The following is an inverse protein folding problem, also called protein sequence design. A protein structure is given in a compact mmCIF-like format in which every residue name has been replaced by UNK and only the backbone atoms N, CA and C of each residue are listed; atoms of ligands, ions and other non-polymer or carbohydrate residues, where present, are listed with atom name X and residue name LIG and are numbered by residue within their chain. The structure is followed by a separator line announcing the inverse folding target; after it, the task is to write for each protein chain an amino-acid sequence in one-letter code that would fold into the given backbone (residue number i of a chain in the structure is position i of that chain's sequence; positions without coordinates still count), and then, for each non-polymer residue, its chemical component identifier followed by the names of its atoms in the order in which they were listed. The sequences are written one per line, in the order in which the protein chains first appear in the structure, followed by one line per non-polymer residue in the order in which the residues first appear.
data_IF_419845723170
#
_entry.id   IF_419845723170
#
_cell.length_a   1.000
_cell.length_b   1.000
_cell.length_c   1.000
_cell.angle_alpha   90.00
_cell.angle_beta   90.00
_cell.angle_gamma   90.00
#
_symmetry.space_group_name_H-M   'P 1'
#
loop_
_entity.id
_entity.type
_entity.pdbx_description
1 polymer ?
#
# COMPACT_ATOMS: atom_id res chain seq x y z
N UNK A 1 -18.27 12.35 -0.81
CA UNK A 1 -19.55 11.50 -1.56
C UNK A 1 -19.89 9.96 -0.44
N UNK A 2 -19.20 9.08 0.10
CA UNK A 2 -19.59 8.40 0.71
C UNK A 2 -20.58 8.86 1.79
N UNK A 3 -20.50 9.46 2.74
CA UNK A 3 -21.61 10.00 3.74
C UNK A 3 -22.94 10.49 3.39
N UNK A 4 -22.96 11.04 2.54
CA UNK A 4 -24.10 11.66 1.63
C UNK A 4 -25.21 10.05 1.37
N UNK A 5 -23.78 9.20 0.53
CA UNK A 5 -25.05 7.85 0.46
C UNK A 5 -24.70 7.03 1.71
N UNK A 6 -24.86 7.35 3.22
CA UNK A 6 -25.57 6.94 3.99
C UNK A 6 -26.44 7.25 4.44
N UNK A 7 -26.93 8.75 4.46
CA UNK A 7 -28.39 9.54 4.02
C UNK A 7 -29.19 8.66 3.20
N UNK A 8 -28.87 8.28 1.97
CA UNK A 8 -29.71 7.82 1.04
C UNK A 8 -30.17 6.48 0.89
N UNK A 9 -29.14 5.81 1.45
CA UNK A 9 -29.32 4.09 1.53
C UNK A 9 -30.72 3.77 2.08
N UNK A 10 -30.65 4.17 3.54
CA UNK A 10 -32.60 4.09 4.23
C UNK A 10 -33.26 4.84 3.49
N UNK A 11 -33.15 5.84 2.89
CA UNK A 11 -34.42 6.48 1.89
C UNK A 11 -34.67 5.80 0.65
N UNK A 12 -33.79 5.16 0.30
CA UNK A 12 -34.18 4.91 -0.65
C UNK A 12 -34.48 3.14 -0.96
N UNK A 13 -34.51 2.53 0.45
CA UNK A 13 -34.78 1.50 0.81
C UNK A 13 -36.26 1.10 1.01
N UNK A 14 -36.74 2.39 1.77
CA UNK A 14 -38.45 2.68 1.88
C UNK A 14 -39.04 3.78 1.06
N UNK A 15 -38.31 4.47 0.14
CA UNK A 15 -39.20 5.20 -0.58
C UNK A 15 -38.42 5.42 -2.18
N UNK A 16 -37.92 4.17 -2.47
CA UNK A 16 -37.22 4.03 -3.69
C UNK A 16 -36.89 5.11 -4.08
N UNK A 17 -36.42 6.53 -3.82
CA UNK A 17 -35.83 7.51 -4.22
C UNK A 17 -34.47 8.40 -3.54
N UNK A 18 -33.55 8.63 -4.07
CA UNK A 18 -32.42 9.13 -3.22
C UNK A 18 -32.77 10.51 -2.56
N UNK A 19 -32.62 10.86 -0.87
CA UNK A 19 -33.35 12.01 -0.44
C UNK A 19 -32.10 13.00 -0.90
N UNK A 20 -30.77 12.85 -0.93
CA UNK A 20 -30.19 13.86 -1.70
C UNK A 20 -29.80 13.42 -2.85
N UNK A 21 -29.80 14.23 -4.08
CA UNK A 21 -29.73 14.18 -5.70
C UNK A 21 -28.08 14.31 -5.74
N UNK A 22 -27.57 14.19 -6.64
CA UNK A 22 -26.10 14.14 -7.42
C UNK A 22 -25.36 15.17 -7.46
N UNK A 23 -26.61 16.42 -7.87
CA UNK A 23 -26.02 17.80 -7.84
C UNK A 23 -25.40 18.48 -6.23
N UNK A 24 -27.04 17.58 -5.29
CA UNK A 24 -26.60 18.78 -4.33
C UNK A 24 -25.74 17.61 -3.56
N UNK A 25 -25.44 16.36 -3.51
CA UNK A 25 -24.45 15.37 -3.04
C UNK A 25 -22.89 16.17 -3.18
N UNK A 26 -22.58 16.79 -4.10
CA UNK A 26 -21.52 17.25 -5.08
C UNK A 26 -21.38 18.31 -4.03
N UNK A 27 -21.99 19.43 -4.28
CA UNK A 27 -22.17 20.91 -3.30
C UNK A 27 -21.61 20.44 -1.73
N UNK A 28 -22.42 19.66 -1.22
CA UNK A 28 -22.46 18.79 0.51
C UNK A 28 -20.90 18.71 0.26
N UNK A 29 -20.70 17.45 -0.39
CA UNK A 29 -19.14 17.13 -0.54
C UNK A 29 -18.08 18.42 -0.24
N UNK A 30 -18.48 19.39 -1.54
CA UNK A 30 -17.42 20.31 -1.39
C UNK A 30 -17.83 21.16 -0.30
N UNK A 31 -18.86 21.51 0.57
CA UNK A 31 -18.73 22.13 1.91
C UNK A 31 -18.55 21.54 3.25
N UNK A 32 -18.34 20.05 2.84
CA UNK A 32 -17.80 19.39 4.33
C UNK A 32 -16.09 18.64 3.97
N UNK A 33 -15.51 19.42 3.16
CA UNK A 33 -14.00 19.05 2.89
C UNK A 33 -13.18 20.75 3.91
N UNK A 34 -11.73 20.38 3.28
CA UNK A 34 -11.38 22.01 4.16
C UNK A 34 -11.24 21.76 5.00
N UNK A 35 -10.04 22.80 5.55
CA UNK A 35 -9.82 23.22 6.68
C UNK A 35 -11.01 23.79 7.86
N UNK A 36 -12.37 23.71 7.56
CA UNK A 36 -13.64 23.63 7.99
C UNK A 36 -14.14 22.59 8.04
N UNK A 37 -13.55 21.77 7.26
CA UNK A 37 -14.32 20.43 7.30
C UNK A 37 -14.78 19.91 8.15
N UNK A 38 -14.19 19.57 9.11
CA UNK A 38 -14.76 18.79 10.90
C UNK A 38 -15.87 19.56 10.91
N UNK A 39 -16.09 20.89 11.24
CA UNK A 39 -17.14 21.34 12.10
C UNK A 39 -18.18 21.43 11.01
N UNK A 40 -18.09 21.73 9.69
CA UNK A 40 -19.17 21.52 8.95
C UNK A 40 -19.65 20.50 8.64
N UNK A 41 -18.97 19.40 8.85
CA UNK A 41 -19.30 17.86 8.38
C UNK A 41 -20.42 17.66 9.32
N UNK A 42 -19.94 18.16 10.75
CA UNK A 42 -21.05 17.74 11.84
C UNK A 42 -22.57 18.53 11.57
N UNK A 43 -22.29 19.83 11.12
CA UNK A 43 -23.23 20.71 11.31
C UNK A 43 -24.44 20.22 9.74
N UNK A 44 -23.49 19.97 8.84
CA UNK A 44 -24.60 19.71 7.45
C UNK A 44 -25.04 18.23 8.13
N UNK A 45 -24.39 17.06 8.65
CA UNK A 45 -24.70 15.78 8.55
C UNK A 45 -25.88 15.92 9.46
N UNK A 46 -25.94 16.68 10.56
CA UNK A 46 -27.20 16.80 11.64
C UNK A 46 -27.91 17.20 10.90
N UNK A 47 -28.12 18.30 9.87
CA UNK A 47 -29.76 18.46 9.22
C UNK A 47 -29.78 17.72 8.92
N UNK A 48 -28.98 16.75 7.83
CA UNK A 48 -29.60 15.93 7.18
C UNK A 48 -29.88 14.42 8.07
N UNK A 49 -29.44 14.36 9.01
CA UNK A 49 -29.84 13.28 10.04
C UNK A 49 -31.17 13.62 10.34
N UNK A 50 -31.33 14.77 10.61
CA UNK A 50 -33.33 14.98 10.84
C UNK A 50 -33.68 14.96 9.77
N UNK A 51 -33.32 15.67 8.60
CA UNK A 51 -34.32 15.56 7.26
C UNK A 51 -34.54 14.11 7.14
N UNK A 52 -33.84 12.72 7.40
CA UNK A 52 -34.28 11.21 6.94
C UNK A 52 -34.96 10.58 8.22
N UNK A 53 -34.93 11.27 9.32
CA UNK A 53 -35.72 10.82 10.79
C UNK A 53 -37.48 11.31 10.22
N UNK A 54 -37.66 12.56 9.64
CA UNK A 54 -38.63 13.25 9.04
C UNK A 54 -39.06 12.19 7.86
N UNK A 55 -38.26 12.32 6.79
CA UNK A 55 -38.55 11.42 5.63
C UNK A 55 -38.95 10.08 6.00
N UNK A 56 -38.52 9.31 6.60
CA UNK A 56 -39.23 7.69 7.56
C UNK A 56 -40.35 7.84 8.30
N UNK A 57 -40.58 8.78 9.01
CA UNK A 57 -41.46 8.81 10.26
C UNK A 57 -43.20 8.04 9.65
N UNK A 58 -43.06 7.15 10.39
CA UNK A 58 -44.29 6.69 10.30
C UNK A 58 -44.65 5.40 8.77
N UNK A 59 -43.02 5.37 8.09
CA UNK A 59 -42.89 4.99 6.57
C UNK A 59 -42.75 3.27 7.16
N UNK A 60 -43.01 2.27 6.27
CA UNK A 60 -42.51 1.02 6.46
C UNK A 60 -42.18 0.86 5.15
N UNK A 61 -41.10 -0.35 5.37
CA UNK A 61 -40.57 -0.88 6.62
C UNK A 61 -40.25 -0.35 7.16
N UNK A 62 -39.89 -0.61 8.71
CA UNK A 62 -39.32 0.39 9.47
C UNK A 62 -37.48 -0.11 9.48
N UNK A 63 -36.65 0.84 9.62
CA UNK A 63 -35.13 0.65 9.40
C UNK A 63 -35.13 0.62 10.96
N UNK A 64 -34.24 -0.80 11.11
CA UNK A 64 -33.71 -0.89 12.62
C UNK A 64 -32.20 -1.04 13.02
N UNK A 65 -31.12 -0.97 11.88
CA UNK A 65 -30.11 -1.22 11.74
C UNK A 65 -29.33 -0.88 10.31
N UNK A 66 -28.68 -0.29 10.50
CA UNK A 66 -27.67 -0.06 9.19
C UNK A 66 -25.98 -0.76 9.09
N UNK A 67 -25.89 -1.90 8.20
CA UNK A 67 -24.84 -2.56 8.42
C UNK A 67 -23.79 -1.81 6.87
N UNK A 68 -22.79 -2.03 8.09
CA UNK A 68 -21.90 -0.93 6.96
C UNK A 68 -20.38 -1.56 7.04
N UNK A 69 -20.11 -2.16 5.64
CA UNK A 69 -18.93 -2.90 5.08
C UNK A 69 -17.97 -1.64 4.21
N UNK A 70 -17.00 -1.58 4.57
CA UNK A 70 -16.14 -0.76 3.99
C UNK A 70 -14.74 -1.26 3.23
N UNK A 71 -14.53 -0.93 1.71
CA UNK A 71 -12.90 -1.61 1.00
C UNK A 71 -12.20 -0.50 0.35
N UNK A 72 -11.08 -0.88 0.16
CA UNK A 72 -10.50 0.12 -0.07
C UNK A 72 -9.02 -0.15 -0.56
N UNK A 73 -8.89 0.31 -1.72
CA UNK A 73 -7.02 -0.24 -2.16
C UNK A 73 -6.29 1.30 -2.59
N UNK A 74 -5.25 1.62 -2.33
CA UNK A 74 -4.01 3.09 -1.93
C UNK A 74 -5.04 3.45 -1.60
N UNK A 75 -4.94 4.95 -2.46
CA UNK A 75 -5.94 5.92 -1.67
C UNK A 75 -7.13 6.06 -1.00
N UNK A 76 -7.97 4.83 -2.15
CA UNK A 76 -8.85 4.48 -1.57
C UNK A 76 -9.34 3.87 -0.29
N UNK A 77 -8.27 3.07 0.08
CA UNK A 77 -7.86 2.46 1.64
C UNK A 77 -7.97 3.86 2.83
N UNK A 78 -7.16 4.73 2.17
CA UNK A 78 -7.07 6.00 3.02
C UNK A 78 -8.21 6.65 2.85
N UNK A 79 -9.20 6.59 1.88
CA UNK A 79 -10.45 7.20 1.99
C UNK A 79 -11.60 6.84 3.05
N UNK A 80 -11.32 5.14 2.60
CA UNK A 80 -11.79 4.40 3.75
C UNK A 80 -11.94 4.24 5.25
N UNK A 81 -10.76 4.91 5.43
CA UNK A 81 -10.34 4.73 6.85
C UNK A 81 -11.05 6.04 7.35
N UNK A 82 -10.61 7.02 6.75
CA UNK A 82 -11.15 8.36 7.03
C UNK A 82 -12.76 8.32 6.85
N UNK A 83 -13.01 7.84 5.51
CA UNK A 83 -14.94 8.15 5.56
C UNK A 83 -15.28 7.13 7.22
N UNK A 84 -14.68 5.94 7.69
CA UNK A 84 -15.24 5.06 8.52
C UNK A 84 -15.03 6.60 10.04
N UNK A 85 -13.44 6.78 10.11
CA UNK A 85 -13.30 8.02 11.40
C UNK A 85 -14.25 9.48 11.40
N UNK A 86 -14.59 9.86 10.20
CA UNK A 86 -15.38 11.03 10.26
C UNK A 86 -16.78 10.65 10.48
N UNK A 87 -17.47 9.34 10.16
CA UNK A 87 -18.76 8.98 10.56
C UNK A 87 -19.03 8.63 11.55
N UNK A 88 -18.06 8.24 12.50
CA UNK A 88 -18.04 8.16 13.95
C UNK A 88 -17.97 9.60 14.61
N UNK A 89 -17.80 10.73 13.99
CA UNK A 89 -17.47 11.70 14.66
C UNK A 89 -18.79 12.40 14.56
N UNK A 90 -19.82 12.08 13.41
CA UNK A 90 -20.91 12.73 13.03
C UNK A 90 -22.42 11.36 13.78
N UNK A 91 -22.07 10.33 13.88
CA UNK A 91 -22.89 9.37 14.70
C UNK A 91 -23.21 10.08 16.67
N UNK A 92 -24.56 9.90 16.89
CA UNK A 92 -24.93 9.67 18.07
C UNK A 92 -24.39 8.02 18.57
N UNK A 93 -23.69 8.79 20.04
CA UNK A 93 -23.04 7.32 20.28
C UNK A 93 -24.16 7.29 21.93
N UNK A 94 -24.73 6.22 22.55
CA UNK A 94 -25.87 6.01 23.67
C UNK A 94 -25.22 4.52 24.12
N UNK A 95 -25.10 4.42 25.37
CA UNK A 95 -24.94 3.05 25.80
C UNK A 95 -23.94 2.30 25.37
N UNK A 96 -22.72 2.98 24.91
CA UNK A 96 -21.80 2.19 24.02
C UNK A 96 -22.41 1.62 22.64
N UNK A 97 -23.85 2.07 21.97
CA UNK A 97 -24.46 1.30 20.47
C UNK A 97 -24.25 3.19 20.06
N UNK A 98 -23.64 2.77 18.63
CA UNK A 98 -23.70 3.64 17.84
C UNK A 98 -24.97 3.83 16.83
N UNK A 99 -25.63 5.31 16.59
CA UNK A 99 -26.60 5.26 15.75
C UNK A 99 -25.97 6.58 14.84
N UNK A 100 -27.09 6.56 13.64
CA UNK A 100 -27.12 7.32 12.71
C UNK A 100 -28.43 7.93 12.39
N UNK A 101 -28.95 9.29 12.25
CA UNK A 101 -30.37 9.47 12.49
C UNK A 101 -31.33 8.82 13.05
N UNK A 102 -30.49 7.87 14.03
CA UNK A 102 -31.70 7.18 15.39
C UNK A 102 -31.94 6.28 14.76
N UNK A 103 -31.19 5.84 13.64
CA UNK A 103 -31.21 4.08 13.25
C UNK A 103 -29.45 3.57 13.99
N UNK A 104 -29.66 2.32 14.87
CA UNK A 104 -28.37 1.68 14.81
C UNK A 104 -27.43 1.19 13.68
N UNK A 105 -26.41 1.89 14.34
CA UNK A 105 -24.92 1.29 13.03
C UNK A 105 -23.89 0.49 13.76
N UNK A 106 -24.12 -0.32 12.44
CA UNK A 106 -23.11 -1.56 13.04
C UNK A 106 -21.77 -1.70 11.71
N UNK A 107 -20.97 -1.33 11.99
CA UNK A 107 -19.44 -1.33 10.78
C UNK A 107 -18.95 -3.03 11.22
N UNK A 108 -18.93 -3.78 10.47
CA UNK A 108 -18.76 -4.94 10.48
C UNK A 108 -17.70 -5.13 10.05
N UNK A 109 -17.25 -4.73 9.00
CA UNK A 109 -16.11 -4.58 8.43
C UNK A 109 -15.48 -3.85 7.36
N UNK A 110 -13.99 -4.06 7.92
CA UNK A 110 -13.27 -2.62 6.97
C UNK A 110 -12.14 -3.88 6.19
N UNK A 111 -12.45 -3.89 4.91
CA UNK A 111 -11.58 -4.59 4.17
C UNK A 111 -10.48 -3.51 3.42
N UNK A 112 -9.09 -3.52 3.37
CA UNK A 112 -8.22 -2.46 3.36
C UNK A 112 -6.83 -3.20 2.53
N UNK A 113 -6.58 -2.77 1.00
CA UNK A 113 -5.58 -3.04 0.19
C UNK A 113 -4.48 -1.92 0.12
N UNK A 114 -3.19 -2.58 0.83
CA UNK A 114 -1.79 -1.46 0.60
C UNK A 114 -1.69 -0.26 0.82
N UNK A 115 -2.83 0.52 2.12
CA UNK A 115 -2.81 1.94 2.07
C UNK A 115 -1.61 2.76 2.05
N UNK A 116 -2.06 3.76 1.22
CA UNK A 116 -0.80 5.09 0.92
C UNK A 116 -1.63 6.32 0.97
N UNK A 117 -1.68 7.48 2.31
CA UNK A 117 -1.85 8.11 2.05
C UNK A 117 -1.81 9.69 1.56
N UNK A 118 -0.35 8.98 1.22
CA UNK A 118 0.65 10.56 0.60
C UNK A 118 0.20 11.04 -0.37
N UNK A 119 0.60 12.85 -0.97
CA UNK A 119 0.36 13.57 -2.04
C UNK A 119 1.81 12.60 -2.61
N UNK A 120 1.56 11.64 -3.63
CA UNK A 120 2.89 11.21 -4.20
C UNK A 120 4.08 11.93 -4.40
N UNK A 121 4.28 13.60 -4.91
CA UNK A 121 4.91 14.17 -5.37
C UNK A 121 6.04 14.48 -3.89
N UNK A 122 5.75 14.73 -2.67
CA UNK A 122 6.18 15.69 -1.16
C UNK A 122 7.72 14.48 -0.84
N UNK A 123 7.27 13.15 -0.99
CA UNK A 123 8.59 12.05 -0.87
C UNK A 123 9.21 11.81 -1.59
N UNK A 124 9.48 12.86 -3.01
CA UNK A 124 10.74 12.92 -3.96
C UNK A 124 11.46 13.90 -3.88
N UNK A 125 11.35 14.83 -2.99
CA UNK A 125 12.29 16.24 -2.59
C UNK A 125 12.21 16.04 -1.08
N UNK A 126 12.47 14.62 -0.13
CA UNK A 126 12.52 14.61 1.15
C UNK A 126 13.71 15.92 2.30
N UNK A 127 14.59 16.48 1.21
CA UNK A 127 15.51 17.12 2.34
C UNK A 127 14.88 19.01 2.05
N UNK A 128 13.72 19.11 1.32
CA UNK A 128 13.09 19.87 0.83
C UNK A 128 11.59 20.51 1.90
N UNK A 129 11.11 19.55 2.07
CA UNK A 129 9.84 19.36 2.64
C UNK A 129 9.77 18.60 3.52
N UNK A 130 9.43 18.90 5.10
CA UNK A 130 10.06 17.66 5.86
C UNK A 130 7.98 18.13 6.69
N UNK A 131 7.28 16.86 5.79
CA UNK A 131 6.37 16.48 6.04
C UNK A 131 6.11 15.00 5.66
N UNK A 132 5.63 13.95 6.30
CA UNK A 132 4.97 13.10 5.69
C UNK A 132 4.62 12.70 4.31
N UNK A 133 4.02 13.81 3.69
CA UNK A 133 3.21 14.26 2.69
C UNK A 133 2.28 13.40 2.71
N UNK A 134 0.75 13.42 3.68
CA UNK A 134 -0.34 12.72 3.90
C UNK A 134 -0.56 13.93 3.18
N UNK A 135 -1.78 13.99 2.83
CA UNK A 135 -2.54 15.00 2.82
C UNK A 135 -3.71 15.26 3.92
N UNK A 136 -3.97 16.60 4.41
CA UNK A 136 -4.36 17.20 5.36
C UNK A 136 -5.47 16.48 5.91
N UNK A 137 -6.42 15.68 5.42
CA UNK A 137 -7.42 15.13 5.63
C UNK A 137 -7.48 13.71 6.12
N UNK A 138 -6.15 13.25 6.06
CA UNK A 138 -5.46 11.81 6.42
C UNK A 138 -5.12 12.43 7.72
N UNK A 139 -4.31 13.14 7.99
CA UNK A 139 -3.93 13.56 9.15
C UNK A 139 -4.97 13.49 10.68
N UNK A 140 -4.21 12.59 11.32
CA UNK A 140 -5.00 12.26 12.56
C UNK A 140 -6.33 11.19 11.92
N UNK A 141 -6.52 10.80 11.04
CA UNK A 141 -7.89 9.63 10.34
C UNK A 141 -7.61 8.81 9.82
N UNK A 142 -6.16 8.21 9.95
CA UNK A 142 -6.14 7.11 9.41
C UNK A 142 -6.14 5.70 10.45
N UNK A 143 -6.22 6.32 12.01
CA UNK A 143 -5.92 5.15 12.66
C UNK A 143 -7.50 4.14 12.51
N UNK A 144 -7.44 2.86 12.57
CA UNK A 144 -9.11 2.19 12.65
C UNK A 144 -9.40 2.25 14.08
N UNK A 145 -10.84 2.66 13.70
CA UNK A 145 -12.00 3.33 14.68
C UNK A 145 -11.98 1.81 15.62
N UNK A 146 -12.56 1.53 16.57
CA UNK A 146 -12.65 0.80 17.76
C UNK A 146 -14.04 0.18 17.56
N UNK A 147 -14.87 0.68 16.85
CA UNK A 147 -16.04 0.60 16.53
C UNK A 147 -15.91 -0.20 15.42
N UNK A 148 -15.36 -0.85 14.83
CA UNK A 148 -15.11 -2.13 13.47
C UNK A 148 -15.20 -2.99 13.91
N UNK A 149 -15.83 -4.02 13.77
CA UNK A 149 -15.58 -5.07 14.18
C UNK A 149 -14.78 -6.22 14.03
N UNK A 150 -14.21 -6.13 12.70
CA UNK A 150 -13.03 -6.59 12.03
C UNK A 150 -12.25 -5.39 10.52
N UNK A 151 -11.01 -5.29 10.85
CA UNK A 151 -10.51 -4.86 9.98
C UNK A 151 -9.45 -5.63 9.39
N UNK A 152 -9.65 -5.92 7.77
CA UNK A 152 -8.51 -6.44 7.57
C UNK A 152 -7.28 -5.84 6.70
N UNK A 153 -6.30 -5.53 6.19
CA UNK A 153 -5.53 -5.05 5.60
C UNK A 153 -4.35 -5.72 4.79
N UNK A 154 -4.43 -5.82 3.40
CA UNK A 154 -3.65 -6.62 3.21
C UNK A 154 -2.02 -5.92 2.43
N UNK A 155 -0.91 -6.14 2.61
CA UNK A 155 0.10 -5.10 2.23
C UNK A 155 1.29 -5.59 1.34
N UNK A 156 1.59 -4.70 0.56
CA UNK A 156 2.62 -5.40 -0.47
C UNK A 156 3.87 -5.42 0.18
N UNK A 157 4.78 -7.10 -0.06
CA UNK A 157 6.33 -6.92 0.12
C UNK A 157 7.31 -6.75 -1.03
N UNK A 158 7.15 -6.26 -2.26
CA UNK A 158 7.90 -5.62 -3.03
C UNK A 158 7.66 -4.50 -3.61
N UNK A 159 6.80 -3.70 -2.98
CA UNK A 159 6.55 -1.65 -3.38
C UNK A 159 7.84 -1.27 -2.66
N UNK A 160 8.32 -0.22 -3.62
CA UNK A 160 9.31 0.14 -3.35
C UNK A 160 9.57 1.78 -3.76
N UNK A 161 8.38 2.22 -4.37
CA UNK A 161 8.08 3.74 -4.89
C UNK A 161 8.40 4.45 -3.49
N UNK A 162 8.94 5.69 -3.73
CA UNK A 162 9.08 6.73 -2.74
C UNK A 162 7.83 7.54 -2.42
N UNK A 163 7.09 7.31 -3.73
CA UNK A 163 5.38 7.99 -3.87
C UNK A 163 4.50 7.10 -3.28
N UNK A 164 4.74 6.06 -3.04
CA UNK A 164 3.88 4.99 -2.15
C UNK A 164 4.52 4.43 -0.78
N UNK A 165 4.90 5.60 0.07
CA UNK A 165 4.56 4.92 1.56
C UNK A 165 3.58 4.40 1.86
N UNK A 166 3.69 3.21 2.94
CA UNK A 166 2.54 2.41 3.38
C UNK A 166 1.81 2.76 4.94
N UNK A 167 1.20 3.19 4.89
CA UNK A 167 0.15 3.14 5.92
C UNK A 167 -0.13 2.26 6.95
N UNK A 168 0.86 1.58 7.86
CA UNK A 168 -0.32 0.78 8.57
C UNK A 168 -1.03 0.94 9.36
N UNK A 169 -1.97 -0.15 10.07
CA UNK A 169 -3.31 -0.16 10.80
C UNK A 169 -2.54 -0.25 12.06
N UNK A 170 -0.91 -0.65 11.97
CA UNK A 170 -0.24 -0.63 13.41
C UNK A 170 -0.68 0.88 14.22
N UNK A 171 -0.64 0.81 15.77
CA UNK A 171 -0.34 2.04 16.74
C UNK A 171 1.20 1.90 17.22
N UNK A 172 1.70 2.48 17.09
CA UNK A 172 3.30 2.66 17.35
C UNK A 172 3.74 1.06 16.98
N UNK A 173 4.25 0.26 18.42
CA UNK A 173 4.45 -1.04 18.39
C UNK A 173 3.09 -1.84 18.41
N UNK A 174 2.18 -1.81 18.62
CA UNK A 174 0.96 -2.71 18.60
C UNK A 174 -0.27 -2.50 17.49
N UNK A 175 -0.60 -3.77 17.17
CA UNK A 175 -1.96 -4.03 16.38
C UNK A 175 -3.09 -3.65 17.12
N UNK A 176 -4.14 -2.89 17.16
CA UNK A 176 -5.65 -3.20 17.89
C UNK A 176 -5.62 -4.26 17.50
N UNK A 177 -6.74 -4.64 18.62
CA UNK A 177 -7.53 -5.93 18.63
C UNK A 177 -8.40 -6.52 17.57
N UNK A 178 -9.12 -5.07 16.72
CA UNK A 178 -9.94 -5.83 15.73
C UNK A 178 -9.21 -5.09 14.60
N UNK A 179 -7.67 -5.68 14.30
CA UNK A 179 -7.22 -5.90 13.14
C UNK A 179 -6.33 -6.90 13.10
N UNK A 180 -6.40 -6.91 11.45
CA UNK A 180 -5.25 -8.23 10.54
C UNK A 180 -4.57 -7.65 9.48
N UNK A 181 -3.40 -7.27 10.27
CA UNK A 181 -2.45 -7.34 8.85
C UNK A 181 -1.38 -8.24 8.52
N UNK A 182 -1.40 -8.40 7.09
CA UNK A 182 -1.02 -9.58 6.24
C UNK A 182 -0.14 -8.90 5.27
N UNK A 183 1.08 -9.43 4.96
CA UNK A 183 1.70 -9.43 3.82
C UNK A 183 1.96 -10.28 2.77
N UNK A 184 1.94 -9.85 1.59
CA UNK A 184 2.05 -10.54 0.60
C UNK A 184 3.17 -10.16 -0.19
N UNK A 185 3.51 -10.99 -1.01
CA UNK A 185 4.60 -10.72 -1.74
C UNK A 185 3.97 -10.42 -3.31
N UNK A 186 4.53 -9.22 -3.44
CA UNK A 186 3.58 -8.60 -5.03
C UNK A 186 4.47 -7.17 -4.56
N UNK A 187 4.18 -6.21 -5.59
CA UNK A 187 4.23 -4.85 -6.03
C UNK A 187 2.55 -4.16 -5.24
N UNK A 188 2.87 -3.04 -5.42
CA UNK A 188 1.51 -2.23 -4.92
C UNK A 188 0.27 -3.24 -5.53
N UNK A 189 0.20 -3.12 -7.13
CA UNK A 189 -1.31 -3.34 -7.85
C UNK A 189 -0.79 -5.01 -7.76
N UNK A 190 -0.06 -5.51 -7.28
CA UNK A 190 0.71 -6.87 -7.33
C UNK A 190 -0.51 -7.85 -6.34
N UNK A 191 -0.66 -7.17 -5.16
CA UNK A 191 -1.50 -7.29 -4.46
C UNK A 191 -3.14 -6.41 -4.40
N UNK A 192 -2.82 -5.48 -4.97
CA UNK A 192 -4.26 -4.65 -5.21
C UNK A 192 -5.04 -4.61 -6.12
N UNK A 193 -4.52 -5.01 -6.95
CA UNK A 193 -4.99 -5.17 -8.89
C UNK A 193 -4.30 -3.87 -9.63
N UNK A 194 -4.89 -3.99 -10.65
CA UNK A 194 -4.56 -2.91 -11.86
C UNK A 194 -3.44 -3.02 -12.90
N UNK A 195 -2.56 -4.36 -12.77
CA UNK A 195 -1.51 -4.22 -13.76
C UNK A 195 -2.81 -5.24 -15.00
N UNK A 196 -2.29 -4.48 -16.20
CA UNK A 196 -2.55 -5.28 -17.28
C UNK A 196 -1.96 -6.64 -17.79
N UNK A 197 -2.36 -7.82 -18.61
CA UNK A 197 -1.76 -8.82 -19.06
C UNK A 197 -0.40 -8.25 -19.77
N UNK A 198 0.93 -8.52 -19.41
CA UNK A 198 1.86 -8.41 -20.11
C UNK A 198 2.27 -7.01 -19.76
N UNK A 199 1.55 -5.92 -19.30
CA UNK A 199 2.87 -5.19 -18.27
C UNK A 199 3.84 -5.28 -17.75
N UNK A 200 5.17 -4.45 -17.91
CA UNK A 200 6.96 -4.71 -17.38
C UNK A 200 6.97 -6.07 -18.21
N UNK A 201 6.68 -6.88 -18.78
CA UNK A 201 6.66 -8.31 -19.37
C UNK A 201 6.34 -9.18 -18.54
N UNK A 202 5.50 -8.65 -17.23
CA UNK A 202 4.86 -9.68 -16.87
C UNK A 202 3.72 -10.46 -17.82
N UNK A 203 3.74 -11.40 -18.13
CA UNK A 203 2.76 -11.82 -19.15
C UNK A 203 2.06 -13.20 -18.08
N UNK A 204 0.96 -12.95 -17.25
CA UNK A 204 -0.28 -13.54 -16.83
C UNK A 204 -1.09 -14.37 -17.73
N UNK A 205 -1.45 -15.26 -17.92
CA UNK A 205 -2.53 -16.23 -18.01
C UNK A 205 -3.82 -15.49 -18.11
N UNK A 206 -5.41 -15.59 -18.32
CA UNK A 206 -5.70 -15.24 -17.82
C UNK A 206 -6.33 -16.35 -16.58
N UNK A 207 -6.18 -15.44 -15.34
CA UNK A 207 -6.54 -15.25 -13.61
C UNK A 207 -4.84 -16.34 -13.41
N UNK A 208 -4.33 -15.53 -13.76
CA UNK A 208 -2.81 -15.67 -13.75
C UNK A 208 -2.14 -14.91 -12.92
N UNK A 209 -2.94 -13.73 -12.50
CA UNK A 209 -2.42 -12.73 -12.36
C UNK A 209 -2.33 -12.71 -10.24
N UNK A 210 -1.69 -12.58 -10.02
CA UNK A 210 -0.73 -12.33 -8.41
C UNK A 210 -1.88 -11.60 -7.44
N UNK A 211 -2.65 -10.95 -7.77
CA UNK A 211 -3.65 -10.02 -7.00
C UNK A 211 -4.95 -10.59 -6.91
N UNK A 212 -4.94 -11.59 -7.67
CA UNK A 212 -6.36 -13.14 -7.60
C UNK A 212 -5.81 -13.78 -5.78
N UNK A 213 -5.07 -13.87 -5.74
CA UNK A 213 -4.80 -14.64 -4.41
C UNK A 213 -5.66 -13.80 -2.96
N UNK A 214 -4.79 -12.42 -2.92
CA UNK A 214 -5.33 -11.44 -2.22
C UNK A 214 -7.03 -11.20 -2.11
N UNK A 215 -7.23 -11.46 -3.38
CA UNK A 215 -8.43 -10.27 -3.79
C UNK A 215 -9.11 -11.77 -3.16
N UNK A 216 -9.07 -12.44 -3.45
CA UNK A 216 -10.38 -14.05 -2.99
C UNK A 216 -9.93 -14.22 -1.42
N UNK A 217 -8.87 -13.95 -1.00
CA UNK A 217 -8.73 -14.26 0.79
C UNK A 217 -9.56 -13.11 1.35
N UNK A 218 -9.57 -11.91 0.66
CA UNK A 218 -10.49 -10.30 1.11
C UNK A 218 -11.65 -10.84 0.96
N UNK A 219 -12.21 -11.31 -0.35
CA UNK A 219 -13.73 -11.47 -0.35
C UNK A 219 -14.07 -12.62 0.58
N UNK A 220 -13.42 -14.16 0.42
CA UNK A 220 -13.29 -14.96 2.10
C UNK A 220 -13.76 -14.02 3.87
N UNK A 221 -12.48 -13.42 3.71
CA UNK A 221 -12.68 -12.57 5.56
C UNK A 221 -13.87 -11.89 5.52
N UNK A 222 -14.55 -11.22 4.22
CA UNK A 222 -15.64 -10.25 4.08
C UNK A 222 -17.29 -11.32 4.25
N UNK A 223 -17.02 -12.40 3.61
CA UNK A 223 -18.17 -13.24 3.92
C UNK A 223 -17.84 -13.82 5.10
N UNK A 224 -17.01 -14.37 6.04
CA UNK A 224 -16.45 -14.91 7.27
C UNK A 224 -17.43 -13.51 8.00
N UNK A 225 -16.92 -12.44 7.89
CA UNK A 225 -17.24 -11.22 8.47
C UNK A 225 -18.75 -10.70 8.36
N UNK A 226 -19.45 -11.36 7.93
CA UNK A 226 -20.98 -11.59 7.37
C UNK A 226 -21.33 -10.81 6.52
N UNK A 227 -20.78 -9.94 5.95
CA UNK A 227 -20.90 -9.26 4.64
C UNK A 227 -21.29 -9.72 3.55
N UNK A 228 -22.80 -9.48 3.02
CA UNK A 228 -23.51 -9.80 2.02
C UNK A 228 -23.20 -10.43 0.99
N UNK A 229 -21.96 -10.83 0.60
CA UNK A 229 -21.68 -11.20 -0.54
C UNK A 229 -22.22 -12.33 -1.12
N UNK A 230 -22.19 -12.76 -2.22
CA UNK A 230 -22.96 -13.84 -2.80
C UNK A 230 -21.86 -14.62 -2.94
N UNK A 231 -22.22 -16.20 -2.69
CA UNK A 231 -21.33 -17.43 -2.33
C UNK A 231 -20.67 -17.22 -3.78
N UNK A 232 -19.52 -18.38 -4.15
CA UNK A 232 -18.93 -18.19 -5.16
C UNK A 232 -19.74 -18.74 -6.34
N UNK A 233 -20.41 -19.90 -5.78
CA UNK A 233 -21.28 -20.85 -7.41
C UNK A 233 -22.26 -19.87 -7.71
N UNK A 234 -22.57 -18.79 -6.84
CA UNK A 234 -23.75 -17.86 -7.16
C UNK A 234 -23.64 -16.77 -7.80
N UNK A 235 -21.66 -16.31 -7.64
CA UNK A 235 -21.60 -15.08 -8.91
C UNK A 235 -21.65 -15.83 -10.48
N UNK A 236 -21.56 -14.32 -11.12
CA UNK A 236 -20.78 -14.56 -12.46
C UNK A 236 -19.79 -15.37 -12.80
N UNK A 237 -19.52 -16.11 -14.14
CA UNK A 237 -18.81 -16.68 -14.48
C UNK A 237 -17.45 -15.94 -14.78
N UNK A 238 -17.98 -14.96 -14.92
CA UNK A 238 -16.86 -13.45 -14.69
C UNK A 238 -16.15 -13.28 -13.70
N UNK A 239 -16.93 -13.34 -12.61
CA UNK A 239 -16.13 -12.67 -10.89
C UNK A 239 -15.72 -14.10 -10.72
N UNK A 240 -16.01 -14.90 -10.67
CA UNK A 240 -15.88 -16.43 -10.43
C UNK A 240 -14.29 -16.41 -11.12
N UNK A 241 -13.96 -16.32 -11.90
CA UNK A 241 -12.66 -16.05 -12.59
C UNK A 241 -11.56 -14.94 -12.30
N UNK A 242 -12.06 -14.00 -11.96
CA UNK A 242 -10.77 -13.12 -11.06
C UNK A 242 -11.23 -13.36 -10.07
N UNK A 243 -11.58 -14.53 -8.92
CA UNK A 243 -11.49 -14.63 -8.03
C UNK A 243 -10.73 -16.15 -7.96
N UNK A 244 -10.37 -16.52 -8.61
CA UNK A 244 -9.98 -18.02 -8.92
C UNK A 244 -8.98 -18.42 -9.39
N UNK A 245 -7.47 -17.90 -8.60
CA UNK A 245 -6.61 -17.93 -9.21
C UNK A 245 -5.89 -19.77 -9.76
N UNK A 246 -5.19 -19.54 -10.78
CA UNK A 246 -4.89 -20.81 -11.33
C UNK A 246 -4.10 -21.84 -10.34
N UNK A 247 -4.13 -22.97 -10.79
CA UNK A 247 -3.28 -24.11 -9.59
C UNK A 247 -1.89 -23.92 -9.96
N UNK A 248 -1.20 -23.07 -11.07
CA UNK A 248 -0.04 -22.72 -11.40
C UNK A 248 0.49 -21.74 -10.20
N UNK A 249 -0.24 -20.25 -10.36
CA UNK A 249 -0.15 -19.41 -9.27
C UNK A 249 -0.18 -19.80 -7.90
N UNK A 250 -1.35 -20.61 -7.65
CA UNK A 250 -0.85 -21.35 -6.47
C UNK A 250 0.07 -22.26 -6.16
N UNK A 251 0.59 -22.76 -6.90
CA UNK A 251 1.55 -23.57 -6.49
C UNK A 251 2.84 -22.78 -6.59
N UNK A 252 3.20 -21.80 -7.20
CA UNK A 252 4.08 -21.34 -7.63
C UNK A 252 4.30 -19.93 -6.30
N UNK A 253 3.35 -19.56 -6.09
CA UNK A 253 2.99 -19.07 -4.26
C UNK A 253 3.69 -19.65 -3.30
N UNK A 254 2.76 -20.87 -3.37
CA UNK A 254 3.20 -21.53 -2.36
C UNK A 254 4.69 -22.34 -2.09
N UNK A 255 5.00 -22.20 -3.14
CA UNK A 255 6.84 -22.74 -3.30
C UNK A 255 7.26 -21.10 -2.84
N UNK A 256 7.26 -20.26 -3.27
CA UNK A 256 7.97 -19.02 -3.15
C UNK A 256 7.81 -18.68 -1.45
N UNK A 257 6.49 -18.91 -0.76
CA UNK A 257 6.49 -18.74 0.84
C UNK A 257 7.60 -19.84 1.54
N UNK A 258 7.31 -21.28 1.04
CA UNK A 258 8.19 -22.17 1.10
C UNK A 258 9.56 -21.73 1.53
N UNK A 259 10.21 -21.28 0.38
CA UNK A 259 11.43 -21.00 0.06
C UNK A 259 11.95 -20.12 0.37
N UNK A 260 11.22 -18.24 0.26
CA UNK A 260 11.75 -17.52 0.73
C UNK A 260 12.06 -17.68 2.38
N UNK A 261 11.24 -17.89 3.01
CA UNK A 261 11.37 -18.21 4.48
C UNK A 261 11.04 -16.91 5.37
N UNK A 262 10.41 -15.96 4.52
CA UNK A 262 9.92 -14.59 5.60
C UNK A 262 9.75 -14.85 6.84
N UNK A 263 10.64 -14.52 7.59
CA UNK A 263 10.29 -14.80 9.20
C UNK A 263 9.25 -13.54 9.70
N UNK A 264 8.73 -13.80 10.43
CA UNK A 264 7.29 -12.85 10.97
C UNK A 264 8.02 -11.61 11.71
N UNK A 265 7.25 -10.92 11.67
CA UNK A 265 8.39 -9.58 11.87
C UNK A 265 7.20 -8.20 12.27
N UNK A 266 8.40 -7.35 12.39
CA UNK A 266 7.11 -5.91 12.15
C UNK A 266 6.84 -5.95 10.59
N UNK A 267 5.79 -5.21 9.83
CA UNK A 267 6.21 -4.66 8.54
C UNK A 267 7.25 -4.33 8.05
N UNK A 268 7.84 -3.36 8.16
CA UNK A 268 9.43 -3.30 7.77
C UNK A 268 10.04 -4.11 7.26
N UNK A 269 10.32 -4.85 8.93
CA UNK A 269 11.30 -5.99 8.73
C UNK A 269 10.94 -7.59 7.60
N UNK A 270 9.42 -7.47 7.83
CA UNK A 270 8.70 -8.73 6.60
C UNK A 270 9.05 -7.89 5.07
N UNK A 271 9.02 -6.85 4.92
CA UNK A 271 9.09 -5.83 3.76
C UNK A 271 10.40 -6.24 3.40
N UNK A 272 11.51 -5.58 3.71
CA UNK A 272 12.68 -5.65 3.98
C UNK A 272 13.42 -7.32 3.51
N UNK A 273 12.89 -8.73 4.13
CA UNK A 273 13.04 -9.40 3.30
C UNK A 273 12.68 -10.08 2.03
N UNK A 274 11.45 -9.62 1.78
CA UNK A 274 10.97 -9.70 0.93
C UNK A 274 11.77 -8.86 -0.16
N UNK A 275 11.94 -7.64 -0.18
CA UNK A 275 12.82 -6.83 -1.09
C UNK A 275 14.17 -7.28 -1.07
N UNK A 276 14.82 -7.27 -0.59
CA UNK A 276 16.53 -8.20 -0.56
C UNK A 276 16.36 -9.57 -1.18
N UNK A 277 15.22 -10.03 -1.18
CA UNK A 277 15.43 -11.15 -2.39
C UNK A 277 15.36 -10.53 -4.08
N UNK A 278 14.24 -9.64 -4.15
CA UNK A 278 13.88 -9.29 -5.22
C UNK A 278 15.18 -8.51 -5.94
N UNK A 279 15.95 -7.61 -4.99
CA UNK A 279 17.47 -6.94 -4.95
C UNK A 279 18.42 -7.88 -5.50
N UNK A 280 18.35 -8.93 -4.67
CA UNK A 280 19.46 -9.68 -4.81
C UNK A 280 19.37 -10.72 -6.36
N UNK A 281 17.62 -10.96 -6.60
CA UNK A 281 18.09 -11.36 -8.11
C UNK A 281 18.31 -10.63 -8.94
N UNK A 282 18.04 -8.71 -9.15
CA UNK A 282 18.37 -8.14 -10.23
C UNK A 282 19.82 -7.79 -9.90
N UNK A 283 20.50 -7.75 -8.81
CA UNK A 283 21.76 -8.09 -9.01
C UNK A 283 22.57 -9.13 -9.57
N UNK A 284 22.74 -10.74 -9.21
CA UNK A 284 22.45 -11.80 -9.56
C UNK A 284 22.26 -11.97 -11.48
N UNK A 285 21.52 -11.20 -11.78
CA UNK A 285 21.36 -11.38 -13.40
C UNK A 285 21.29 -9.83 -13.81
N UNK A 286 22.50 -9.34 -12.95
CA UNK A 286 22.90 -7.93 -13.54
C UNK A 286 23.89 -7.66 -14.90
N UNK A 287 24.56 -8.65 -15.60
CA UNK A 287 24.90 -9.34 -16.36
C UNK A 287 24.22 -9.81 -18.01
N UNK A 288 22.97 -10.22 -17.34
CA UNK A 288 22.17 -10.73 -18.30
C UNK A 288 20.60 -10.65 -18.18
N UNK A 289 20.67 -8.81 -17.77
CA UNK A 289 19.36 -8.37 -17.24
C UNK A 289 18.92 -8.64 -18.21
N UNK A 290 18.89 -8.26 -19.81
CA UNK A 290 18.16 -8.00 -20.53
C UNK A 290 17.90 -9.39 -21.74
N UNK A 291 18.34 -10.39 -20.73
CA UNK A 291 18.02 -12.22 -21.37
C UNK A 291 17.19 -12.74 -20.75
N UNK A 292 16.88 -11.71 -19.48
CA UNK A 292 15.67 -12.42 -18.27
C UNK A 292 14.29 -12.26 -18.70
N UNK A 293 13.64 -13.07 -18.71
CA UNK A 293 11.88 -13.25 -19.39
C UNK A 293 11.44 -11.43 -19.00
N UNK A 294 11.02 -10.87 -17.73
CA UNK A 294 10.49 -10.10 -17.84
C UNK A 294 11.24 -8.69 -19.18
N UNK A 295 12.15 -8.41 -19.15
CA UNK A 295 13.10 -7.83 -20.19
C UNK A 295 12.71 -8.19 -21.00
N UNK A 296 12.56 -9.76 -22.42
CA UNK A 296 12.64 -9.74 -23.04
C UNK A 296 10.63 -9.92 -23.83
N UNK A 297 10.36 -9.84 -22.66
CA UNK A 297 8.45 -10.13 -23.13
C UNK A 297 8.12 -8.84 -23.05
N UNK A 298 8.51 -8.06 -22.40
CA UNK A 298 8.17 -6.38 -22.14
C UNK A 298 8.29 -5.77 -23.86
N UNK A 299 7.21 -4.68 -24.10
CA UNK A 299 7.53 -3.77 -25.02
C UNK A 299 8.41 -2.88 -25.42
N UNK A 300 9.02 -2.72 -26.44
CA UNK A 300 10.12 -1.87 -26.35
C UNK A 300 10.39 -0.65 -25.19
N UNK A 301 8.72 -0.03 -25.08
CA UNK A 301 8.94 0.87 -23.89
C UNK A 301 9.35 0.74 -22.78
N UNK A 302 8.36 -0.45 -22.23
CA UNK A 302 9.02 -1.20 -20.39
C UNK A 302 10.26 -1.65 -20.97
N UNK A 303 10.99 -2.11 -22.03
CA UNK A 303 11.91 -2.25 -21.70
C UNK A 303 12.99 -1.31 -21.46
N UNK A 304 12.56 -0.04 -21.95
CA UNK A 304 13.27 1.46 -21.56
C UNK A 304 13.28 1.74 -19.83
N UNK A 305 12.03 1.55 -19.64
CA UNK A 305 11.81 1.75 -18.05
C UNK A 305 12.82 0.67 -17.23
N UNK A 306 12.07 -0.48 -17.50
CA UNK A 306 13.34 -1.01 -16.89
C UNK A 306 14.79 -1.59 -16.34
N UNK A 307 15.29 -0.68 -17.78
CA UNK A 307 16.81 -0.48 -17.86
C UNK A 307 16.93 0.52 -17.10
N UNK A 308 16.08 1.69 -17.07
CA UNK A 308 16.20 2.83 -16.09
C UNK A 308 16.85 2.37 -14.59
N UNK A 309 15.42 1.57 -14.29
CA UNK A 309 15.72 0.65 -12.99
C UNK A 309 16.51 -0.18 -12.55
N UNK A 310 17.02 -0.67 -13.75
CA UNK A 310 18.71 -1.70 -13.91
C UNK A 310 19.61 -0.53 -13.48
N UNK A 311 20.26 0.56 -13.74
CA UNK A 311 20.98 1.30 -13.95
C UNK A 311 20.83 2.50 -12.84
N UNK A 312 19.56 2.28 -11.98
CA UNK A 312 19.58 2.95 -10.83
C UNK A 312 19.89 1.77 -9.54
N UNK A 313 19.64 0.52 -9.64
CA UNK A 313 20.19 -0.39 -8.83
C UNK A 313 21.79 0.06 -9.03
N UNK A 314 22.51 -0.60 -9.86
CA UNK A 314 23.64 -0.07 -10.05
C UNK A 314 24.63 0.88 -9.69
N UNK A 315 24.00 1.88 -10.20
CA UNK A 315 24.15 3.02 -9.34
C UNK A 315 23.95 3.81 -8.44
N UNK A 316 22.99 3.14 -7.50
CA UNK A 316 22.95 2.77 -5.73
C UNK A 316 24.10 1.88 -5.57
N UNK A 317 24.51 0.77 -5.72
CA UNK A 317 25.44 0.33 -5.21
C UNK A 317 26.78 1.05 -5.14
N UNK A 318 27.19 1.70 -6.86
CA UNK A 318 28.17 2.48 -6.76
C UNK A 318 28.56 3.60 -5.19
N UNK A 319 27.68 3.86 -4.92
CA UNK A 319 27.48 4.50 -3.47
C UNK A 319 28.28 4.28 -2.75
N UNK A 320 28.58 3.22 -2.45
CA UNK A 320 29.29 2.27 -1.16
C UNK A 320 31.16 2.68 -1.53
N UNK A 321 30.78 3.48 -2.59
CA UNK A 321 32.85 3.43 -2.94
C UNK A 321 33.53 2.82 -2.92
N UNK A 322 33.06 0.94 -2.47
CA UNK A 322 33.98 0.02 -2.28
C UNK A 322 34.15 -1.18 -3.63
N UNK A 323 34.05 -0.66 -4.32
CA UNK A 323 34.41 -1.86 -5.92
C UNK A 323 33.40 -1.17 -6.96
N UNK A 324 33.73 -1.81 -8.41
CA UNK A 324 32.09 -1.53 -9.20
C UNK A 324 31.51 -2.55 -9.14
N UNK A 325 30.05 -2.32 -9.23
CA UNK A 325 29.44 -3.49 -8.80
C UNK A 325 28.67 -4.50 -10.09
N UNK A 326 29.99 -4.09 -11.16
CA UNK A 326 29.85 -4.95 -12.57
C UNK A 326 31.33 -5.41 -12.36
N UNK A 327 31.92 -5.68 -11.56
CA UNK A 327 32.91 -6.74 -11.41
C UNK A 327 32.24 -8.24 -10.92
N UNK A 328 32.55 -9.01 -11.69
CA UNK A 328 32.67 -10.56 -11.34
C UNK A 328 32.58 -10.75 -9.98
N UNK A 329 33.47 -10.58 -9.14
CA UNK A 329 33.79 -10.74 -7.74
C UNK A 329 32.93 -10.08 -6.73
N UNK A 330 32.45 -8.92 -7.00
CA UNK A 330 31.28 -7.64 -6.37
C UNK A 330 30.40 -8.63 -5.72
N UNK A 331 30.27 -8.27 -4.00
CA UNK A 331 29.19 -8.91 -3.30
C UNK A 331 29.19 -7.38 -2.83
N UNK A 332 27.57 -7.44 -2.79
CA UNK A 332 27.00 -6.34 -2.15
C UNK A 332 27.28 -6.00 -0.82
N UNK A 333 26.89 -7.30 -0.39
CA UNK A 333 27.36 -7.47 1.23
C UNK A 333 28.47 -7.23 2.25
N UNK A 334 29.46 -7.37 1.60
CA UNK A 334 30.75 -7.85 1.82
C UNK A 334 31.13 -6.07 1.11
N UNK A 335 30.90 -5.42 0.35
CA UNK A 335 30.85 -4.16 -0.18
C UNK A 335 30.90 -2.76 0.77
N UNK A 336 29.43 -3.83 1.33
CA UNK A 336 28.82 -2.63 2.34
C UNK A 336 29.33 -2.34 3.64
N UNK A 337 29.64 -3.11 4.19
CA UNK A 337 30.77 -3.77 5.17
C UNK A 337 31.76 -2.96 5.18
N UNK A 338 32.52 -3.37 3.99
CA UNK A 338 33.61 -2.38 3.89
C UNK A 338 33.52 -0.78 4.05
N UNK A 339 32.49 -0.18 3.25
CA UNK A 339 31.83 0.74 3.66
C UNK A 339 31.34 1.50 4.61
N UNK A 340 31.13 0.39 5.52
CA UNK A 340 30.48 0.73 6.70
C UNK A 340 31.99 1.17 7.46
N UNK A 341 32.64 0.15 7.95
CA UNK A 341 34.19 0.60 8.35
C UNK A 341 35.15 1.66 7.90
N UNK A 342 35.00 1.74 6.77
CA UNK A 342 35.82 3.37 6.30
C UNK A 342 34.97 4.39 6.77
N UNK A 343 33.60 4.36 7.06
CA UNK A 343 32.93 5.50 7.48
C UNK A 343 33.52 5.57 8.81
N UNK A 344 33.15 4.49 9.78
CA UNK A 344 33.54 4.51 10.89
C UNK A 344 34.61 5.01 11.36
N UNK A 345 36.09 4.54 10.67
CA UNK A 345 37.15 4.94 10.56
C UNK A 345 37.18 6.39 10.39
N UNK A 346 36.78 7.47 8.79
CA UNK A 346 36.60 8.53 9.11
C UNK A 346 36.21 9.23 10.16
N UNK A 347 34.91 8.76 11.09
CA UNK A 347 34.42 9.57 11.59
C UNK A 347 35.34 9.41 13.08
N UNK A 348 36.16 8.82 13.21
CA UNK A 348 37.38 8.58 14.56
C UNK A 348 38.24 9.67 14.11
N UNK A 349 38.95 10.22 12.96
CA UNK A 349 39.46 10.87 12.35
C UNK A 349 38.69 12.52 12.60
N UNK A 350 37.51 12.86 12.36
CA UNK A 350 36.60 14.18 12.40
C UNK A 350 37.15 15.09 13.07
N UNK A 351 37.24 14.59 14.54
CA UNK A 351 37.42 15.40 15.86
C UNK A 351 38.80 15.58 15.58
N UNK A 352 39.96 15.56 14.84
CA UNK A 352 41.12 15.98 14.42
C UNK A 352 41.07 16.86 13.11
N UNK A 353 40.40 17.09 12.83
CA UNK A 353 40.23 17.93 11.45
C UNK A 353 40.06 19.46 11.82
N UNK A 354 40.67 20.71 11.72
CA UNK A 354 40.15 22.02 12.05
C UNK A 354 38.79 22.22 11.26
N UNK A 355 37.90 22.82 12.53
CA UNK A 355 36.13 22.89 12.34
C UNK A 355 36.34 23.70 11.01
N UNK A 356 36.36 23.52 9.66
CA UNK A 356 35.88 24.20 8.75
C UNK A 356 35.00 23.83 8.14
N UNK A 357 33.62 24.33 8.67
CA UNK A 357 32.06 24.83 8.16
C UNK A 357 31.60 23.31 7.24
N UNK A 358 32.01 22.48 7.90
CA UNK A 358 31.36 21.05 7.18
C UNK A 358 29.66 20.49 7.86
N UNK A 359 29.19 21.38 6.88
CA UNK A 359 28.08 20.36 7.18
C UNK A 359 27.65 19.25 7.40
N UNK A 360 27.63 18.74 8.50
CA UNK A 360 27.36 17.34 8.63
C UNK A 360 26.01 16.85 7.71
N UNK A 361 25.71 15.52 6.97
CA UNK A 361 24.84 16.07 6.51
C UNK A 361 23.39 15.07 6.51
N UNK A 362 22.44 15.85 6.49
CA UNK A 362 20.97 15.58 7.34
C UNK A 362 21.08 14.14 7.46
N UNK A 363 20.66 12.91 8.36
CA UNK A 363 20.33 12.43 9.02
C UNK A 363 19.55 10.97 7.09
N UNK A 364 20.85 10.46 6.90
CA UNK A 364 20.07 9.68 5.67
C UNK A 364 19.44 8.75 6.51
N UNK A 365 17.86 8.23 5.80
CA UNK A 365 16.72 7.48 6.39
C UNK A 365 17.42 6.10 6.00
N UNK A 366 17.36 5.17 7.09
CA UNK A 366 17.49 3.82 7.27
C UNK A 366 16.69 2.91 5.59
N UNK A 367 16.02 3.40 5.58
CA UNK A 367 15.53 2.58 3.92
C UNK A 367 15.77 3.42 3.02
N UNK A 368 17.03 4.16 2.94
CA UNK A 368 17.68 5.08 1.52
C UNK A 368 19.30 4.59 1.55
N UNK A 369 19.72 4.20 2.97
CA UNK A 369 21.30 4.30 2.83
C UNK A 369 21.52 2.90 2.18
N UNK A 370 22.58 3.03 1.02
CA UNK A 370 22.88 2.25 0.37
C UNK A 370 23.54 0.97 1.09
N UNK A 371 24.04 1.39 2.32
CA UNK A 371 25.17 0.28 3.15
C UNK A 371 24.06 -0.68 3.93
N UNK A 372 22.84 -0.05 4.25
CA UNK A 372 22.18 -0.63 5.27
C UNK A 372 21.05 -1.59 4.17
N UNK A 373 20.95 -1.13 2.81
CA UNK A 373 19.85 -2.02 1.51
C UNK A 373 20.97 -3.12 1.15
N UNK A 374 21.99 -3.00 0.79
CA UNK A 374 23.12 -3.44 0.17
C UNK A 374 23.35 -4.44 1.38
N UNK A 375 23.48 -4.34 2.40
CA UNK A 375 24.09 -5.82 3.67
C UNK A 375 22.80 -6.69 3.55
N UNK A 376 22.01 -6.43 3.16
CA UNK A 376 20.60 -7.24 3.04
C UNK A 376 20.45 -8.29 2.26
N UNK A 377 21.47 -8.05 0.75
CA UNK A 377 21.26 -8.66 -0.33
C UNK A 377 22.49 -9.73 -0.21
N UNK A 378 21.64 -10.96 -0.64
CA UNK A 378 22.58 -12.33 -0.86
C UNK A 378 22.29 -13.41 -1.65
N UNK A 379 22.57 -13.45 -2.89
CA UNK A 379 22.48 -14.15 -4.23
C UNK A 379 22.11 -16.01 -3.53
N UNK A 380 22.77 -15.98 -2.74
CA UNK A 380 22.78 -17.56 -2.16
C UNK A 380 21.34 -18.03 -1.76
N UNK A 381 20.78 -16.67 -1.65
CA UNK A 381 19.38 -17.13 -0.54
C UNK A 381 18.07 -17.41 -1.55
N UNK A 382 18.87 -17.24 -3.10
CA UNK A 382 18.26 -17.28 -4.68
C UNK A 382 18.30 -18.89 -4.70
N UNK A 383 16.83 -19.92 -4.36
CA UNK A 383 16.56 -20.99 -4.81
C UNK A 383 15.80 -20.64 -6.48
N UNK A 384 15.53 -21.47 -7.64
CA UNK A 384 14.68 -21.54 -7.99
C UNK A 384 13.31 -21.00 -8.41
N UNK A 385 12.84 -21.33 -7.09
CA UNK A 385 11.13 -21.36 -6.95
C UNK A 385 11.09 -19.31 -6.54
N UNK A 386 11.87 -19.23 -6.12
CA UNK A 386 12.12 -17.33 -5.61
C UNK A 386 12.64 -16.65 -7.04
N UNK A 387 13.42 -16.88 -7.79
CA UNK A 387 13.43 -16.91 -9.25
C UNK A 387 12.87 -17.05 -10.27
N UNK A 388 12.37 -18.35 -10.12
CA UNK A 388 10.62 -18.12 -11.05
C UNK A 388 9.40 -16.98 -10.70
N UNK A 389 9.30 -17.56 -9.40
CA UNK A 389 8.37 -16.37 -8.67
C UNK A 389 8.09 -15.14 -8.84
N UNK A 390 10.13 -14.73 -8.58
CA UNK A 390 9.93 -13.07 -9.03
C UNK A 390 10.19 -12.93 -10.38
N UNK A 391 10.30 -13.83 -11.40
CA UNK A 391 10.04 -13.11 -12.84
C UNK A 391 9.17 -13.39 -13.40
N UNK A 392 8.03 -14.22 -13.08
CA UNK A 392 6.36 -14.60 -13.33
C UNK A 392 5.42 -13.95 -13.05
N UNK A 393 6.08 -12.82 -11.70
CA UNK A 393 4.69 -12.42 -10.92
C UNK A 393 4.90 -11.05 -10.70
N UNK A 394 6.32 -10.62 -10.25
CA UNK A 394 6.36 -9.41 -9.39
C UNK A 394 6.93 -8.44 -10.37
N UNK A 395 5.82 -7.08 -10.44
CA UNK A 395 6.10 -6.34 -11.46
C UNK A 395 7.40 -5.00 -10.59
N UNK A 396 8.09 -4.86 -11.53
CA UNK A 396 8.62 -3.29 -11.21
C UNK A 396 8.33 -2.27 -11.36
N UNK A 397 7.53 -1.87 -10.14
CA UNK A 397 6.77 -0.85 -9.20
C UNK A 397 7.30 0.37 -9.89
N UNK A 398 8.30 0.27 -9.84
CA UNK A 398 9.24 2.17 -10.45
C UNK A 398 9.31 2.15 -12.27
N UNK A 399 9.66 1.31 -12.60
CA UNK A 399 9.61 0.68 -14.25
C UNK A 399 8.08 1.35 -14.57
N UNK A 400 7.03 0.69 -13.99
CA UNK A 400 5.64 1.03 -13.93
C UNK A 400 5.27 2.83 -14.19
N UNK A 401 6.29 3.22 -13.18
CA UNK A 401 5.75 4.21 -12.59
C UNK A 401 6.37 5.33 -13.80
N UNK A 402 7.80 5.15 -14.25
CA UNK A 402 8.28 5.64 -15.22
C UNK A 402 6.98 5.71 -16.46
N UNK A 403 6.26 4.71 -16.58
CA UNK A 403 5.04 5.30 -17.62
C UNK A 403 3.99 5.70 -17.59
N UNK A 404 3.44 6.11 -15.91
CA UNK A 404 2.87 6.95 -15.66
C UNK A 404 3.28 8.20 -16.11
N UNK A 405 4.54 9.02 -16.23
CA UNK A 405 4.96 10.04 -16.33
C UNK A 405 6.16 10.20 -15.30
N UNK A 406 6.16 9.53 -14.34
CA UNK A 406 7.21 10.19 -13.00
C UNK A 406 8.52 9.07 -13.07
N UNK A 407 10.01 9.29 -12.89
CA UNK A 407 11.11 9.10 -12.96
C UNK A 407 11.70 9.15 -11.42
N UNK A 408 11.01 8.35 -10.50
CA UNK A 408 11.71 8.84 -8.88
C UNK A 408 12.97 8.95 -9.24
N UNK A 409 14.07 7.77 -9.90
CA UNK A 409 15.00 7.89 -9.51
C UNK A 409 15.77 8.81 -10.34
N UNK A 410 15.51 9.34 -11.38
CA UNK A 410 15.96 10.74 -11.64
C UNK A 410 15.61 11.96 -10.98
N UNK A 411 14.60 11.46 -9.75
CA UNK A 411 14.63 12.81 -9.14
C UNK A 411 15.18 13.45 -8.60
N UNK A 412 14.61 11.66 -7.39
CA UNK A 412 15.29 11.93 -5.99
C UNK A 412 16.83 10.94 -6.16
N UNK A 413 17.56 10.65 -7.15
CA UNK A 413 19.09 10.06 -7.38
C UNK A 413 18.96 8.87 -6.69
N UNK A 414 18.32 8.27 -5.87
CA UNK A 414 17.62 7.12 -4.87
C UNK A 414 18.07 5.97 -5.98
N UNK A 415 16.92 5.47 -7.02
CA UNK A 415 16.77 4.65 -7.67
C UNK A 415 15.99 3.55 -6.76
N UNK A 416 16.26 2.30 -7.65
CA UNK A 416 16.09 1.11 -7.02
C UNK A 416 16.66 0.60 -5.68
N UNK A 417 17.42 0.84 -5.01
CA UNK A 417 18.36 -0.07 -3.70
C UNK A 417 18.26 1.13 -2.60
N UNK A 418 16.69 1.01 -2.54
CA UNK A 418 15.63 1.11 -1.20
C UNK A 418 14.88 0.42 -0.80
N UNK A 419 14.60 0.58 0.59
CA UNK A 419 13.05 0.27 1.06
C UNK A 419 11.89 0.72 0.86
N UNK A 420 10.86 0.15 1.14
CA UNK A 420 9.50 1.45 1.05
C UNK A 420 9.85 2.41 2.33
N UNK A 421 9.51 3.41 2.56
CA UNK A 421 8.77 4.11 3.91
C UNK A 421 7.28 3.71 4.21
N UNK A 422 7.76 3.49 6.08
CA UNK A 422 6.55 2.79 6.39
C UNK A 422 5.89 3.32 6.83
N UNK A 423 4.70 4.11 7.42
CA UNK A 423 4.15 4.71 8.73
C UNK A 423 3.11 3.98 9.64
N UNK A 424 3.35 4.35 11.18
CA UNK A 424 2.39 3.63 12.00
C UNK A 424 1.44 4.36 12.50
N UNK A 425 0.15 4.54 12.22
CA UNK A 425 -0.84 5.29 12.14
C UNK A 425 -0.60 6.66 11.56
N UNK A 426 -0.60 7.64 13.13
CA UNK A 426 -0.76 9.27 13.14
C UNK A 426 0.40 10.10 13.53
N UNK A 427 1.39 9.12 12.71
CA UNK A 427 2.97 9.51 12.96
C UNK A 427 3.59 10.38 11.85
#
# INVERSE_FOLDING_TARGET
MALTRLVNAPHQYVNKSPLIADGLAKKITSNAGGLTGGVMRKVIFNTWQEKLQQALKGRKPQITQINLSVFGFSRGATEARAFVNWLYQICHQQNGAWSFAGISLRTQFLGIMDTVASVGLAQLLPNTIPATGHMAWADNNLTIHPAVEQCVHYVAGHEVRACFPLDTVRRGNSYPANTIEVMFPGSHSDVGGGYASGDLGILPAQNGQLCAIPGRRLYDAARQAGVPLLAMDQLTERVQNLLTPTQEVINDFNAYLREAKIAPGSTEKMHRQHMALYLSQRFKYRHDFAKRAPYRTASAKHQGFLQITQASLIKGLRKLYAGDPMAPDFDPARAAAKAAKQEQELQKLMPMLPEQGMTIPSEVLPETDPKKVAATMNIRLLTPAIENFLEKYIHDSMAGFIGDGVNEAKINQIGLLKFRTLYAGNE
#
